data_IF_308280475798
#
_entry.id   IF_308280475798
#
_cell.length_a   1.000
_cell.length_b   1.000
_cell.length_c   1.000
_cell.angle_alpha   90.00
_cell.angle_beta   90.00
_cell.angle_gamma   90.00
#
_symmetry.space_group_name_H-M   'P 1'
#
loop_
_entity.id
_entity.type
_entity.pdbx_description
1 polymer ?
#
# COMPACT_ATOMS: atom_id res chain seq x y z
N UNK A 1 -0.90 -11.69 -4.24
CA UNK A 1 -2.43 -10.85 -4.50
C UNK A 1 -2.49 -9.83 -5.26
N UNK A 2 -1.66 -9.03 -4.98
CA UNK A 2 -1.99 -7.76 -5.97
C UNK A 2 -1.95 -7.89 -7.58
N UNK A 3 -0.85 -8.72 -7.98
CA UNK A 3 -0.82 -8.80 -9.60
C UNK A 3 -2.47 -9.63 -9.79
N UNK A 4 -2.72 -10.93 -9.19
CA UNK A 4 -4.34 -11.10 -9.14
C UNK A 4 -4.99 -10.51 -8.82
N UNK A 5 -5.24 -9.27 -8.92
CA UNK A 5 -6.18 -7.73 -8.16
C UNK A 5 -6.23 -7.05 -9.76
N UNK A 6 -4.75 -7.01 -9.94
CA UNK A 6 -4.66 -6.16 -11.94
C UNK A 6 -5.51 -6.95 -12.50
N UNK A 7 -5.34 -8.16 -12.54
CA UNK A 7 -5.72 -9.21 -13.92
C UNK A 7 -7.33 -9.19 -13.50
N UNK A 8 -7.80 -9.20 -12.16
CA UNK A 8 -9.00 -9.23 -12.19
C UNK A 8 -9.70 -7.42 -12.24
N UNK A 9 -9.26 -6.00 -12.65
CA UNK A 9 -9.65 -5.34 -12.82
C UNK A 9 -9.50 -4.35 -11.48
N UNK A 10 -9.29 -4.49 -10.35
CA UNK A 10 -9.39 -4.08 -9.61
C UNK A 10 -8.98 -2.69 -9.11
N UNK A 11 -9.54 -1.78 -8.54
CA UNK A 11 -9.13 -0.31 -8.60
C UNK A 11 -8.27 0.23 -7.75
N UNK A 12 -8.60 -0.85 -6.62
CA UNK A 12 -7.93 -0.39 -5.53
C UNK A 12 -7.49 -1.47 -3.93
N UNK A 13 -6.43 -1.30 -3.71
CA UNK A 13 -6.13 -2.48 -2.84
C UNK A 13 -6.20 -1.95 -1.45
N UNK A 14 -6.88 -2.43 -0.33
CA UNK A 14 -7.12 -1.96 0.80
C UNK A 14 -6.57 -2.59 1.81
N UNK A 15 -5.56 -1.95 2.87
CA UNK A 15 -5.07 -3.14 4.46
C UNK A 15 -5.62 -2.43 5.43
N UNK A 16 -5.40 -2.90 6.34
CA UNK A 16 -5.62 -2.12 7.77
C UNK A 16 -3.74 -3.00 8.76
N UNK A 17 -3.20 -1.91 9.02
CA UNK A 17 -1.81 -2.40 9.98
C UNK A 17 -2.31 -1.24 11.36
N UNK A 18 -1.08 -2.07 12.55
CA UNK A 18 -0.65 -1.67 13.14
C UNK A 18 -0.04 -0.44 12.95
N UNK A 19 -0.36 0.72 13.94
CA UNK A 19 0.64 1.81 13.63
C UNK A 19 2.32 1.62 14.39
N UNK A 20 2.26 0.60 15.15
CA UNK A 20 3.38 -0.22 15.89
C UNK A 20 4.43 -0.98 14.86
N UNK A 21 3.80 -1.41 13.89
CA UNK A 21 4.60 -2.03 12.78
C UNK A 21 4.91 -1.30 11.67
N UNK A 22 6.34 -0.75 11.97
CA UNK A 22 6.95 -0.03 10.90
C UNK A 22 7.78 -0.54 10.35
N UNK A 23 7.97 -1.72 10.30
CA UNK A 23 8.72 -2.47 9.10
C UNK A 23 7.35 -2.61 7.93
N UNK A 24 6.36 -3.30 8.53
CA UNK A 24 5.12 -3.67 7.40
C UNK A 24 4.59 -2.23 6.71
N UNK A 25 4.69 -0.74 7.79
CA UNK A 25 4.25 0.15 6.97
C UNK A 25 4.95 0.92 6.07
N UNK A 26 6.38 0.52 6.55
CA UNK A 26 7.38 1.02 5.16
C UNK A 26 7.65 -0.25 3.90
N UNK A 27 7.29 -1.28 4.21
CA UNK A 27 7.13 -2.42 3.15
C UNK A 27 5.76 -2.09 2.09
N UNK A 28 4.43 -1.56 2.77
CA UNK A 28 3.31 -0.79 1.91
C UNK A 28 3.64 0.19 1.65
N UNK A 29 4.17 1.08 2.19
CA UNK A 29 4.96 2.69 1.55
C UNK A 29 5.80 2.59 0.12
N UNK A 30 6.50 1.78 0.22
CA UNK A 30 7.29 1.39 -0.88
C UNK A 30 6.92 0.52 -1.98
N UNK A 31 5.80 -0.32 -1.65
CA UNK A 31 4.82 -0.92 -3.14
C UNK A 31 3.77 0.50 -3.29
N UNK A 32 3.69 1.42 -2.96
CA UNK A 32 2.87 2.32 -3.47
C UNK A 32 1.79 2.95 -2.33
N UNK A 33 0.97 1.99 -1.29
CA UNK A 33 0.28 1.97 -0.44
C UNK A 33 0.22 3.66 0.17
N UNK A 34 -0.81 4.08 0.40
CA UNK A 34 -1.02 5.55 0.92
C UNK A 34 -1.76 5.49 2.10
N UNK A 35 -1.30 5.81 3.28
CA UNK A 35 -2.50 6.22 4.47
C UNK A 35 -4.28 6.81 3.65
N UNK A 36 -5.02 5.97 4.42
CA UNK A 36 -6.42 6.47 3.75
C UNK A 36 -7.16 6.98 5.39
N UNK A 37 -6.62 6.59 6.55
CA UNK A 37 -7.30 6.76 7.52
C UNK A 37 -7.07 6.14 8.37
N UNK A 38 -7.54 6.00 9.36
CA UNK A 38 -7.37 5.68 10.88
C UNK A 38 -8.72 4.85 12.10
N UNK A 39 -8.72 3.82 11.93
CA UNK A 39 -9.46 3.06 13.07
C UNK A 39 -9.44 3.24 14.50
N UNK A 40 -10.33 3.75 15.30
CA UNK A 40 -9.78 3.58 16.35
C UNK A 40 -10.15 2.38 17.48
N UNK A 41 -9.02 1.81 17.94
CA UNK A 41 -9.05 0.85 18.69
C UNK A 41 -9.59 -0.65 18.33
N UNK A 42 -9.26 -0.63 16.81
CA UNK A 42 -9.26 -1.29 16.31
C UNK A 42 -8.99 -3.40 16.39
N UNK A 43 -7.86 -3.41 17.02
CA UNK A 43 -7.42 -4.38 17.31
C UNK A 43 -7.27 -4.38 18.72
N UNK A 44 -8.60 -5.52 18.90
CA UNK A 44 -9.18 -5.73 20.62
C UNK A 44 -8.25 -6.48 21.52
N UNK A 45 -7.08 -7.09 20.95
CA UNK A 45 -5.93 -7.40 22.09
C UNK A 45 -5.27 -6.99 22.49
N UNK A 46 -4.82 -5.49 21.76
CA UNK A 46 -4.24 -4.63 22.03
C UNK A 46 -4.50 -3.16 23.10
N UNK A 47 -5.85 -2.76 22.30
CA UNK A 47 -6.23 -1.62 22.21
C UNK A 47 -6.04 -0.78 21.27
N UNK A 48 -5.15 -1.12 20.50
CA UNK A 48 -4.36 -0.37 19.58
C UNK A 48 -5.32 -0.08 18.04
N UNK A 49 -4.98 1.44 17.54
CA UNK A 49 -5.91 1.56 16.76
C UNK A 49 -4.75 0.94 14.95
N UNK A 50 -5.75 1.09 14.27
CA UNK A 50 -5.54 0.50 12.85
C UNK A 50 -5.06 1.74 11.74
N UNK A 51 -4.16 1.55 11.18
CA UNK A 51 -3.68 2.59 10.09
C UNK A 51 -4.82 1.94 8.62
N UNK A 52 -5.81 2.72 8.08
CA UNK A 52 -5.98 2.10 6.63
C UNK A 52 -5.08 2.82 5.62
N UNK A 53 -4.19 1.80 4.59
CA UNK A 53 -3.83 2.20 3.58
C UNK A 53 -4.43 1.41 2.18
N UNK A 54 -4.48 2.25 1.42
CA UNK A 54 -4.65 1.99 0.02
C UNK A 54 -3.70 2.40 -1.05
N UNK A 55 -3.96 1.33 -1.71
CA UNK A 55 -3.06 1.56 -3.20
C UNK A 55 -3.96 1.14 -4.32
N UNK A 56 -4.02 2.51 -4.81
CA UNK A 56 -4.89 2.58 -6.24
C UNK A 56 -3.63 2.10 -7.36
N UNK A 57 -4.71 1.35 -8.40
CA UNK A 57 -4.03 0.40 -9.29
C UNK A 57 -4.79 1.59 -10.64
N UNK A 58 -2.92 2.27 -11.03
CA UNK A 58 -3.36 2.56 -12.42
C UNK A 58 -2.88 1.98 -13.23
N UNK A 59 -4.15 2.05 -14.48
CA UNK A 59 -3.53 1.30 -15.62
C UNK A 59 -2.17 1.60 -16.60
N UNK A 60 -1.61 2.94 -16.22
CA UNK A 60 -0.71 3.26 -16.71
C UNK A 60 0.77 2.74 -16.07
N UNK A 61 1.08 1.99 -17.17
CA UNK A 61 2.71 1.63 -16.42
C UNK A 61 3.80 2.69 -16.21
N UNK A 62 4.82 3.01 -14.97
CA UNK A 62 5.79 3.64 -14.68
C UNK A 62 6.16 3.54 -15.47
N UNK A 63 6.94 4.08 -16.46
CA UNK A 63 8.10 3.91 -17.58
C UNK A 63 9.22 3.82 -16.60
N UNK A 64 10.03 2.28 -16.49
CA UNK A 64 10.93 2.70 -15.65
C UNK A 64 11.97 3.08 -17.03
N UNK A 65 12.54 4.64 -15.94
CA UNK A 65 13.83 5.72 -16.52
C UNK A 65 14.79 5.17 -16.62
N UNK A 66 15.36 4.31 -17.38
CA UNK A 66 16.51 3.88 -17.86
C UNK A 66 17.18 5.14 -18.41
N UNK A 67 18.04 6.26 -16.97
CA UNK A 67 18.75 6.81 -17.86
C UNK A 67 20.22 5.92 -18.30
N UNK A 68 20.04 5.87 -19.46
CA UNK A 68 21.15 5.81 -20.27
C UNK A 68 21.98 7.30 -20.33
N UNK A 69 23.63 7.15 -19.66
CA UNK A 69 24.18 8.17 -20.11
C UNK A 69 25.00 8.56 -21.57
N UNK A 70 24.90 9.49 -22.06
CA UNK A 70 25.22 9.71 -23.00
C UNK A 70 26.60 9.81 -23.47
N UNK A 71 26.74 9.50 -23.99
CA UNK A 71 28.29 9.05 -25.07
C UNK A 71 29.23 10.17 -24.03
#
# INVERSE_FOLDING_TARGET
MIQKGIDLGVKEIWLEVRPSNGAAIKLYEKQGFQVKGRRQKYYTDTGEDALVMALRISEKPRPRQFSMPLA
#
